data_IF_517397008884
#
_entry.id   IF_517397008884
#
_cell.length_a   1.000
_cell.length_b   1.000
_cell.length_c   1.000
_cell.angle_alpha   90.00
_cell.angle_beta   90.00
_cell.angle_gamma   90.00
#
_symmetry.space_group_name_H-M   'P 1'
#
loop_
_entity.id
_entity.type
_entity.pdbx_description
1 polymer ?
#
# COMPACT_ATOMS: atom_id res chain seq x y z
N UNK A 1 18.40 21.80 -4.68
CA UNK A 1 17.00 21.79 -4.63
C UNK A 1 16.86 20.67 -3.24
N UNK A 2 16.00 20.72 -2.13
CA UNK A 2 16.45 20.05 -0.98
C UNK A 2 14.53 19.19 -0.78
N UNK A 3 14.70 17.95 -0.25
CA UNK A 3 13.01 17.77 -0.03
C UNK A 3 12.74 18.64 1.10
N UNK A 4 11.29 18.71 0.99
CA UNK A 4 10.51 19.20 1.52
C UNK A 4 8.90 19.14 1.06
N UNK A 5 7.85 19.45 2.29
CA UNK A 5 6.38 19.39 1.64
C UNK A 5 6.07 19.83 0.55
N UNK A 6 5.63 19.32 0.15
CA UNK A 6 4.85 19.16 -1.72
C UNK A 6 5.96 19.20 -2.94
N UNK A 7 6.87 18.46 -2.49
CA UNK A 7 7.85 17.91 -3.28
C UNK A 7 7.41 16.83 -3.91
N UNK A 8 7.66 16.51 -5.27
CA UNK A 8 8.11 15.17 -5.41
C UNK A 8 9.38 14.72 -5.51
N UNK A 9 9.29 13.57 -5.21
CA UNK A 9 10.91 12.92 -4.75
C UNK A 9 10.58 11.76 -5.34
N UNK A 10 11.11 11.34 -6.08
CA UNK A 10 11.52 9.86 -6.92
C UNK A 10 12.87 9.36 -6.52
N UNK A 11 12.24 8.07 -5.43
CA UNK A 11 13.56 7.67 -4.13
C UNK A 11 13.19 6.02 -4.98
N UNK A 12 14.82 5.86 -4.73
CA UNK A 12 15.03 3.89 -4.82
C UNK A 12 15.24 3.51 -3.70
N UNK A 13 14.53 2.48 -3.21
CA UNK A 13 15.03 2.31 -1.85
C UNK A 13 15.54 0.51 -1.93
N UNK A 14 15.54 -0.07 -1.05
CA UNK A 14 15.79 -1.27 -0.44
C UNK A 14 15.50 -1.88 1.19
N UNK A 15 14.65 -1.95 1.14
CA UNK A 15 14.18 -2.25 2.67
C UNK A 15 14.93 -3.77 3.48
N UNK A 16 15.05 -4.27 4.51
CA UNK A 16 15.89 -5.23 4.82
C UNK A 16 15.29 -5.45 6.45
N UNK A 17 14.70 -6.32 6.71
CA UNK A 17 14.35 -6.99 7.90
C UNK A 17 15.71 -7.03 8.89
N UNK A 18 15.83 -7.32 10.28
CA UNK A 18 16.60 -7.94 11.39
C UNK A 18 17.16 -9.00 10.80
N UNK A 19 16.54 -9.92 10.39
CA UNK A 19 17.70 -11.39 9.71
C UNK A 19 17.61 -10.83 8.74
N UNK A 20 18.52 -9.74 7.88
CA UNK A 20 18.80 -9.37 6.62
C UNK A 20 18.36 -9.82 5.53
N UNK A 21 17.45 -10.50 5.58
CA UNK A 21 16.08 -10.55 4.00
C UNK A 21 15.62 -9.51 3.82
N UNK A 22 15.82 -8.99 2.54
CA UNK A 22 15.00 -8.17 1.72
C UNK A 22 13.94 -8.15 1.87
N UNK A 23 12.79 -7.45 1.98
CA UNK A 23 11.03 -7.87 2.42
C UNK A 23 10.67 -6.82 0.82
N UNK A 24 11.17 -5.66 0.63
CA UNK A 24 10.57 -5.05 -0.70
C UNK A 24 12.07 -4.39 -0.90
N UNK A 25 12.14 -3.78 -2.48
CA UNK A 25 12.99 -2.74 -2.91
C UNK A 25 12.67 -2.18 -4.41
N UNK A 26 12.67 -1.16 -4.45
CA UNK A 26 12.71 -0.02 -5.83
C UNK A 26 13.94 0.39 -6.63
N UNK A 27 14.50 0.01 -7.33
CA UNK A 27 15.80 0.12 -8.35
C UNK A 27 15.43 1.59 -8.77
N UNK A 28 16.59 2.32 -9.25
CA UNK A 28 17.04 3.79 -9.69
C UNK A 28 15.82 3.46 -11.18
N UNK A 29 16.06 2.70 -11.50
CA UNK A 29 15.30 2.08 -12.83
C UNK A 29 13.54 2.71 -12.62
N UNK A 30 13.52 1.89 -11.82
CA UNK A 30 11.72 2.43 -11.25
C UNK A 30 11.38 2.69 -10.32
N UNK A 31 11.63 3.55 -9.80
CA UNK A 31 11.86 4.48 -8.36
C UNK A 31 10.22 4.59 -8.08
N UNK A 32 10.20 4.73 -6.69
CA UNK A 32 9.30 5.19 -6.26
C UNK A 32 8.70 6.42 -6.22
N UNK A 33 8.04 6.67 -7.34
CA UNK A 33 7.64 8.23 -7.01
C UNK A 33 6.58 8.79 -5.96
N UNK A 34 6.85 9.90 -4.77
CA UNK A 34 5.89 10.08 -4.20
C UNK A 34 5.84 11.93 -3.55
N UNK A 35 4.95 12.25 -3.17
CA UNK A 35 4.99 13.78 -2.71
C UNK A 35 5.04 13.78 -1.18
N UNK A 36 5.95 14.38 -0.74
CA UNK A 36 6.57 14.46 0.69
C UNK A 36 5.92 15.61 1.47
N UNK A 37 5.44 15.15 2.51
CA UNK A 37 4.65 15.93 3.52
C UNK A 37 2.99 15.18 3.59
N UNK A 38 2.74 14.39 2.86
CA UNK A 38 1.55 13.60 2.49
C UNK A 38 0.65 12.48 3.35
N UNK A 39 1.78 12.27 4.32
CA UNK A 39 1.65 10.70 4.83
C UNK A 39 1.90 9.31 3.86
N UNK A 40 2.59 9.42 2.37
CA UNK A 40 2.85 8.97 1.49
C UNK A 40 3.67 7.55 1.74
N UNK A 41 4.09 7.85 2.42
CA UNK A 41 5.55 7.27 3.03
C UNK A 41 5.51 6.90 4.53
N UNK A 42 6.28 5.93 5.67
CA UNK A 42 6.14 5.77 6.83
C UNK A 42 6.96 6.88 7.35
N UNK A 43 6.30 7.59 8.40
CA UNK A 43 7.07 8.53 8.92
C UNK A 43 8.76 8.77 9.76
N UNK A 44 9.30 7.75 9.55
CA UNK A 44 10.50 7.66 10.23
C UNK A 44 11.41 7.57 8.77
N UNK A 45 11.15 7.43 7.84
CA UNK A 45 11.22 6.92 6.72
C UNK A 45 11.43 8.36 5.50
N UNK A 46 10.16 9.41 5.85
CA UNK A 46 9.61 10.85 5.27
C UNK A 46 10.46 11.59 6.20
N UNK A 47 10.94 11.67 7.47
CA UNK A 47 11.76 12.92 8.22
C UNK A 47 12.99 12.21 7.86
N UNK A 48 13.69 11.16 7.73
CA UNK A 48 15.26 10.71 7.35
C UNK A 48 15.26 11.36 6.07
N UNK A 49 13.90 11.28 5.29
CA UNK A 49 14.59 11.89 3.84
C UNK A 49 14.42 13.29 3.81
N UNK A 50 13.78 13.99 4.65
CA UNK A 50 13.81 15.41 5.03
C UNK A 50 15.39 16.04 4.40
N UNK A 51 14.95 17.58 4.14
CA UNK A 51 16.40 18.21 4.30
C UNK A 51 17.07 17.17 2.73
N UNK A 52 17.54 15.92 2.75
CA UNK A 52 18.03 15.71 1.14
C UNK A 52 18.20 16.48 0.09
N UNK A 53 19.01 15.75 -0.95
CA UNK A 53 19.29 16.04 -1.81
C UNK A 53 19.52 15.03 -3.34
N UNK A 54 18.49 15.41 -4.34
CA UNK A 54 18.82 14.76 -5.15
C UNK A 54 19.81 14.13 -5.52
N UNK A 55 20.33 12.71 -5.78
CA UNK A 55 21.20 11.71 -5.72
C UNK A 55 22.01 11.53 -4.52
N UNK A 56 21.96 11.97 -3.57
CA UNK A 56 22.32 11.51 -2.36
C UNK A 56 21.78 10.11 -2.06
N UNK A 57 22.87 9.25 -1.44
CA UNK A 57 22.28 7.87 -0.57
C UNK A 57 22.48 7.82 0.54
N UNK A 58 21.81 7.37 1.13
CA UNK A 58 22.13 6.77 3.13
C UNK A 58 21.43 5.75 3.38
N UNK A 59 21.94 5.38 4.60
CA UNK A 59 20.79 3.98 5.41
C UNK A 59 20.24 4.85 6.16
N UNK A 60 19.09 4.52 6.32
CA UNK A 60 18.27 4.65 7.98
C UNK A 60 17.54 3.44 8.29
N UNK A 61 17.73 3.09 9.72
CA UNK A 61 17.29 1.90 10.53
C UNK A 61 16.09 2.68 10.92
N UNK A 62 14.87 2.58 10.28
CA UNK A 62 13.64 2.74 11.30
C UNK A 62 12.49 1.77 11.97
N UNK A 63 12.70 2.20 13.15
CA UNK A 63 11.83 1.58 14.51
C UNK A 63 10.65 1.13 13.99
N UNK A 64 10.15 0.44 14.46
CA UNK A 64 8.81 -0.34 14.11
C UNK A 64 7.39 0.29 14.38
N UNK A 65 7.91 1.53 15.29
CA UNK A 65 7.08 2.31 15.78
C UNK A 65 6.85 3.97 14.92
N UNK A 66 7.52 3.52 14.01
CA UNK A 66 7.96 4.75 12.54
C UNK A 66 8.01 4.13 11.52
N UNK A 67 8.05 2.81 11.58
CA UNK A 67 7.54 2.24 10.02
C UNK A 67 6.32 1.66 9.85
N UNK A 68 5.71 0.49 10.17
CA UNK A 68 4.42 -0.04 9.87
C UNK A 68 3.79 -0.41 11.20
N UNK A 69 4.38 0.70 12.27
CA UNK A 69 3.79 0.47 13.73
C UNK A 69 4.42 -0.58 14.46
N UNK A 70 4.31 -0.86 15.50
CA UNK A 70 4.68 -1.87 16.68
C UNK A 70 3.59 -3.09 16.56
N UNK A 71 3.78 -4.31 16.64
CA UNK A 71 3.36 -5.40 16.90
C UNK A 71 1.94 -5.31 18.15
N UNK A 72 0.91 -4.83 17.74
CA UNK A 72 -0.41 -4.17 18.94
C UNK A 72 -0.81 -5.54 19.35
N UNK A 73 0.11 -6.23 20.31
CA UNK A 73 -1.09 -7.59 20.99
C UNK A 73 -2.69 -7.24 20.92
N UNK A 74 -2.88 -5.87 21.07
CA UNK A 74 -4.42 -5.69 21.25
C UNK A 74 -4.98 -5.58 19.87
N UNK A 75 -4.48 -5.75 18.55
CA UNK A 75 -4.78 -6.22 17.63
C UNK A 75 -5.10 -7.74 17.17
N UNK A 76 -4.60 -8.69 18.28
CA UNK A 76 -4.43 -9.83 18.38
C UNK A 76 -5.62 -10.51 19.15
N UNK A 77 -7.28 -10.69 18.37
CA UNK A 77 -7.89 -10.49 19.13
C UNK A 77 -8.41 -12.64 19.07
N UNK A 78 -8.70 -12.86 20.19
CA UNK A 78 -9.11 -14.01 20.62
C UNK A 78 -10.99 -14.15 20.28
N UNK A 79 -11.35 -14.96 19.26
CA UNK A 79 -12.45 -14.67 18.44
C UNK A 79 -13.27 -16.36 19.32
N UNK A 80 -14.76 -16.53 19.77
CA UNK A 80 -14.83 -18.00 19.28
C UNK A 80 -14.76 -18.46 18.07
N UNK A 81 -14.65 -20.19 17.85
CA UNK A 81 -14.47 -20.81 16.62
C UNK A 81 -15.59 -20.74 16.54
N UNK A 82 -17.10 -20.38 16.51
CA UNK A 82 -18.63 -20.23 16.65
C UNK A 82 -18.54 -19.13 15.50
N UNK A 83 -17.91 -18.35 15.53
CA UNK A 83 -18.40 -16.72 14.92
C UNK A 83 -18.11 -17.26 13.17
N UNK A 84 -16.98 -17.92 12.96
CA UNK A 84 -16.63 -18.48 11.56
C UNK A 84 -17.36 -19.42 10.80
N UNK A 85 -19.19 -18.78 11.32
CA UNK A 85 -20.02 -19.31 10.27
C UNK A 85 -19.73 -19.76 8.91
N UNK A 86 -19.70 -21.15 8.66
CA UNK A 86 -19.46 -21.29 7.37
C UNK A 86 -18.01 -21.89 6.68
N UNK A 87 -16.82 -22.14 7.56
CA UNK A 87 -15.74 -22.57 7.30
C UNK A 87 -15.48 -23.99 8.11
N UNK A 88 -15.22 -24.95 7.05
CA UNK A 88 -15.58 -26.86 7.72
C UNK A 88 -14.13 -26.60 8.68
N UNK A 89 -12.97 -26.28 8.29
CA UNK A 89 -12.18 -26.11 8.66
C UNK A 89 -11.27 -25.33 9.29
N UNK A 90 -10.82 -24.44 10.42
CA UNK A 90 -10.01 -23.27 10.73
C UNK A 90 -8.59 -23.95 10.92
N UNK A 91 -7.49 -23.58 9.76
CA UNK A 91 -6.16 -23.91 10.20
C UNK A 91 -5.51 -22.21 10.33
N UNK A 92 -4.20 -22.60 11.31
CA UNK A 92 -3.46 -21.94 11.49
C UNK A 92 -2.41 -21.42 10.27
N UNK A 93 -2.53 -19.87 10.15
CA UNK A 93 -1.81 -19.20 8.79
C UNK A 93 -3.26 -18.97 7.73
N UNK A 94 -4.71 -19.13 7.97
CA UNK A 94 -5.39 -18.81 7.10
C UNK A 94 -6.37 -17.30 7.71
N UNK A 95 -6.57 -16.60 6.09
CA UNK A 95 -6.51 -15.15 6.37
C UNK A 95 -8.43 -15.17 6.10
N UNK A 96 -8.74 -14.46 7.27
CA UNK A 96 -10.22 -13.93 7.11
C UNK A 96 -10.32 -12.66 6.80
N UNK A 97 -11.25 -12.21 7.04
CA UNK A 97 -11.76 -10.67 6.67
C UNK A 97 -12.64 -10.53 8.60
N UNK A 98 -12.23 -9.95 9.03
CA UNK A 98 -12.90 -9.67 10.46
C UNK A 98 -13.41 -8.28 10.49
N UNK A 99 -14.36 -8.26 10.68
CA UNK A 99 -15.56 -7.00 10.74
C UNK A 99 -15.39 -6.39 12.56
N UNK A 100 -14.30 -5.42 12.40
CA UNK A 100 -13.96 -4.76 13.45
C UNK A 100 -15.06 -3.09 13.63
N UNK A 101 -14.81 -2.10 14.41
CA UNK A 101 -15.51 -1.18 15.14
C UNK A 101 -14.61 -0.06 13.50
N UNK A 102 -12.99 -0.30 13.26
CA UNK A 102 -13.18 0.23 12.20
C UNK A 102 -13.41 -0.15 10.65
N UNK A 103 -13.72 -1.05 10.90
CA UNK A 103 -14.43 -1.58 9.09
C UNK A 103 -13.29 -3.00 9.26
N UNK A 104 -13.69 -3.84 7.74
CA UNK A 104 -13.44 -5.00 7.33
C UNK A 104 -11.57 -4.73 7.46
N UNK A 105 -10.96 -5.85 8.60
CA UNK A 105 -9.46 -5.70 8.56
C UNK A 105 -9.67 -7.48 7.90
N UNK A 106 -8.70 -7.34 7.28
CA UNK A 106 -7.83 -8.37 7.28
C UNK A 106 -6.96 -9.29 8.26
N UNK A 107 -7.48 -10.50 9.01
CA UNK A 107 -6.44 -11.09 10.02
C UNK A 107 -6.10 -11.98 9.64
N UNK A 108 -5.01 -12.71 10.20
CA UNK A 108 -4.51 -14.27 10.24
C UNK A 108 -4.90 -14.95 11.54
N UNK A 109 -4.95 -16.41 11.10
CA UNK A 109 -4.78 -16.93 12.37
C UNK A 109 -3.76 -17.69 12.72
N UNK A 110 -3.48 -17.02 13.88
CA UNK A 110 -2.51 -17.45 14.71
C UNK A 110 -2.18 -19.25 15.38
N UNK A 111 -3.30 -18.72 16.07
CA UNK A 111 -3.71 -20.12 17.01
C UNK A 111 -4.75 -20.52 16.87
N UNK A 112 -5.20 -22.16 17.03
CA UNK A 112 -6.60 -22.87 16.78
C UNK A 112 -6.33 -23.44 18.24
N UNK A 113 -7.03 -23.27 18.93
CA UNK A 113 -7.60 -23.37 20.36
C UNK A 113 -8.92 -24.23 20.55
N UNK A 114 -9.46 -25.11 20.29
CA UNK A 114 -9.94 -25.95 19.94
C UNK A 114 -11.60 -25.22 19.98
N UNK A 115 -12.33 -24.43 20.65
CA UNK A 115 -13.27 -23.36 21.08
C UNK A 115 -12.68 -22.21 20.62
N UNK A 116 -11.89 -21.88 20.46
CA UNK A 116 -11.26 -20.36 20.65
C UNK A 116 -10.29 -20.80 19.21
N UNK A 117 -10.46 -19.23 18.60
CA UNK A 117 -9.38 -18.93 17.46
C UNK A 117 -8.83 -17.09 18.22
N UNK A 118 -7.29 -17.48 18.14
CA UNK A 118 -6.58 -16.72 17.80
C UNK A 118 -5.71 -15.89 16.55
N UNK A 119 -6.78 -14.71 16.33
CA UNK A 119 -6.88 -14.26 14.93
C UNK A 119 -5.49 -12.99 15.33
N UNK A 120 -4.66 -12.65 14.19
CA UNK A 120 -4.26 -11.37 13.85
C UNK A 120 -4.50 -10.58 13.33
N UNK A 121 -4.89 -9.15 13.63
CA UNK A 121 -4.37 -7.78 12.24
C UNK A 121 -3.55 -7.22 12.07
N UNK A 122 -2.29 -7.65 12.78
CA UNK A 122 -1.12 -6.59 12.70
C UNK A 122 -1.01 -6.89 11.40
N UNK A 123 0.07 -5.94 10.73
CA UNK A 123 0.63 -5.81 9.49
C UNK A 123 1.71 -6.77 9.36
N UNK A 124 2.04 -7.70 7.80
CA UNK A 124 3.16 -8.76 8.29
C UNK A 124 4.34 -8.46 8.72
N UNK A 125 4.67 -6.66 8.81
CA UNK A 125 5.91 -6.21 9.04
C UNK A 125 5.89 -5.56 10.19
N UNK A 126 4.50 -4.96 10.80
CA UNK A 126 4.62 -4.61 12.55
C UNK A 126 5.15 -5.21 13.46
N UNK A 127 6.23 -3.92 14.03
CA UNK A 127 7.03 -4.94 15.12
C UNK A 127 8.06 -5.52 14.69
N UNK A 128 8.57 -5.05 13.38
CA UNK A 128 10.30 -5.69 13.15
C UNK A 128 10.60 -4.04 12.74
N UNK A 129 12.02 -4.27 13.06
CA UNK A 129 12.76 -3.23 12.57
C UNK A 129 13.53 -3.44 11.24
N UNK A 130 13.42 -1.89 10.12
CA UNK A 130 13.87 -1.76 9.39
C UNK A 130 14.65 -1.49 8.93
N UNK A 131 15.19 -1.76 7.79
CA UNK A 131 16.80 -1.34 7.41
C UNK A 131 16.58 -0.75 5.88
N UNK A 132 16.46 0.98 5.71
CA UNK A 132 16.07 1.16 4.68
C UNK A 132 17.54 1.65 4.06
N UNK A 133 18.22 0.84 3.06
CA UNK A 133 19.26 1.89 2.00
C UNK A 133 17.97 3.01 1.05
N UNK A 134 18.24 4.14 1.19
CA UNK A 134 18.07 4.82 0.21
C UNK A 134 18.35 5.70 -0.52
N UNK A 135 17.89 5.78 -1.84
CA UNK A 135 18.81 7.01 -2.63
C UNK A 135 17.14 7.76 -3.63
N UNK A 136 17.95 8.92 -3.24
CA UNK A 136 17.34 9.93 -4.16
C UNK A 136 17.80 10.72 -5.31
N UNK A 137 16.90 10.25 -6.13
CA UNK A 137 17.05 9.87 -8.10
C UNK A 137 16.94 11.22 -8.10
N UNK A 138 15.62 11.61 -8.15
CA UNK A 138 15.50 12.93 -8.64
C UNK A 138 14.40 14.04 -7.39
N UNK A 139 14.18 14.87 -7.82
CA UNK A 139 13.19 15.89 -7.29
C UNK A 139 12.47 16.95 -8.08
N UNK A 140 11.10 16.70 -8.18
CA UNK A 140 10.53 18.26 -8.91
C UNK A 140 9.71 18.91 -8.10
N UNK A 141 8.78 20.09 -8.05
CA UNK A 141 7.99 20.65 -7.41
C UNK A 141 6.74 19.52 -8.33
N UNK A 142 5.47 19.65 -7.29
CA UNK A 142 4.46 18.78 -6.93
C UNK A 142 3.45 19.80 -7.90
N UNK A 143 2.77 19.49 -8.92
CA UNK A 143 1.32 20.26 -9.30
C UNK A 143 0.23 20.47 -8.82
N UNK A 144 -0.34 21.77 -8.29
CA UNK A 144 -1.69 22.18 -7.86
C UNK A 144 -2.72 20.67 -8.05
N UNK A 145 -2.58 20.10 -9.12
CA UNK A 145 -3.69 19.16 -8.91
C UNK A 145 -2.92 17.09 -8.55
N UNK A 146 -1.74 17.35 -8.63
CA UNK A 146 -0.88 16.23 -8.14
C UNK A 146 -1.33 17.12 -6.22
N UNK A 147 -0.86 17.87 -5.68
CA UNK A 147 -1.48 18.23 -4.55
C UNK A 147 -2.86 17.87 -3.97
N UNK A 148 -3.66 18.06 -4.73
CA UNK A 148 -5.11 18.06 -4.55
C UNK A 148 -5.90 17.05 -4.66
N UNK A 149 -4.75 15.85 -5.10
CA UNK A 149 -5.32 14.43 -5.46
C UNK A 149 -4.67 13.72 -4.16
N UNK A 150 -3.67 14.49 -3.47
CA UNK A 150 -2.70 13.18 -2.84
C UNK A 150 -1.40 12.28 -3.35
N UNK A 151 -1.79 11.89 -4.64
CA UNK A 151 -0.85 11.08 -5.41
C UNK A 151 -0.32 11.30 -6.63
N UNK A 152 0.45 10.62 -7.64
CA UNK A 152 1.11 11.57 -8.95
C UNK A 152 0.64 10.80 -10.16
N UNK A 153 0.36 11.84 -10.63
CA UNK A 153 -0.73 11.61 -12.21
C UNK A 153 0.29 11.04 -13.14
N UNK A 154 1.38 10.48 -12.96
CA UNK A 154 2.14 9.62 -13.35
C UNK A 154 1.19 8.79 -15.23
N UNK A 155 1.12 9.83 -16.21
CA UNK A 155 0.67 9.11 -17.17
C UNK A 155 1.32 8.04 -17.64
N UNK A 156 0.75 6.89 -17.60
CA UNK A 156 1.26 5.97 -18.32
C UNK A 156 1.27 4.61 -17.12
N UNK A 157 0.17 3.72 -17.57
CA UNK A 157 -0.39 2.83 -17.56
C UNK A 157 0.02 2.14 -15.64
N UNK A 158 -0.90 1.93 -14.66
CA UNK A 158 -1.15 1.07 -13.42
C UNK A 158 -2.34 0.41 -14.16
N UNK A 159 -2.58 -1.32 -14.86
CA UNK A 159 -2.63 -2.00 -14.73
C UNK A 159 -2.08 -2.95 -14.04
N UNK A 160 -2.61 -2.75 -12.34
CA UNK A 160 -1.62 -2.92 -10.93
C UNK A 160 -2.89 -3.00 -9.99
N UNK A 161 -4.09 -2.99 -10.64
CA UNK A 161 -5.24 -3.44 -9.38
C UNK A 161 -6.15 -4.96 -9.96
N UNK A 162 -5.47 -5.88 -9.14
CA UNK A 162 -5.97 -7.48 -8.87
C UNK A 162 -7.61 -6.99 -8.00
N UNK A 163 -8.42 -5.79 -9.13
CA UNK A 163 -9.49 -5.70 -8.94
C UNK A 163 -10.62 -6.86 -9.65
N UNK A 164 -11.26 -7.64 -9.38
CA UNK A 164 -12.03 -8.18 -9.93
C UNK A 164 -12.84 -7.41 -11.01
N UNK A 165 -12.85 -7.48 -12.38
CA UNK A 165 -13.71 -7.14 -13.58
C UNK A 165 -14.54 -8.09 -13.47
N UNK A 166 -15.59 -8.43 -12.69
CA UNK A 166 -16.55 -9.70 -13.20
C UNK A 166 -16.75 -9.85 -14.43
N UNK A 167 -16.49 -10.91 -14.80
CA UNK A 167 -17.05 -11.59 -15.94
C UNK A 167 -18.19 -11.28 -16.42
N UNK A 168 -18.78 -10.20 -17.00
CA UNK A 168 -19.95 -9.59 -17.58
C UNK A 168 -20.27 -10.35 -19.16
N UNK A 169 -20.12 -11.13 -19.28
CA UNK A 169 -20.62 -12.10 -20.05
C UNK A 169 -21.52 -10.79 -21.01
N UNK A 170 -21.25 -10.46 -22.10
CA UNK A 170 -21.87 -9.22 -23.08
C UNK A 170 -22.35 -10.27 -24.23
N UNK A 171 -22.62 -11.74 -23.80
CA UNK A 171 -23.58 -12.31 -24.70
C UNK A 171 -24.80 -11.68 -24.94
N UNK A 172 -24.44 -11.12 -26.06
CA UNK A 172 -25.76 -10.58 -27.17
C UNK A 172 -26.72 -9.92 -26.47
N UNK A 173 -27.10 -8.94 -27.30
CA UNK A 173 -28.68 -8.24 -27.59
C UNK A 173 -29.19 -7.25 -25.95
N UNK A 174 -29.54 -5.92 -27.03
CA UNK A 174 -30.39 -5.03 -26.45
C UNK A 174 -30.49 -4.07 -25.32
N UNK A 175 -29.67 -2.82 -25.57
CA UNK A 175 -30.15 -1.71 -25.11
C UNK A 175 -29.39 -1.17 -24.31
N UNK A 176 -28.93 0.04 -24.07
CA UNK A 176 -29.13 1.04 -23.53
C UNK A 176 -28.76 2.72 -24.50
N UNK A 177 -29.97 2.91 -24.63
CA UNK A 177 -30.28 4.66 -25.55
C UNK A 177 -29.51 5.65 -24.75
N UNK A 178 -28.30 5.98 -25.23
CA UNK A 178 -27.49 7.15 -24.98
C UNK A 178 -28.24 8.24 -24.72
N UNK A 179 -28.19 9.37 -23.78
CA UNK A 179 -28.70 10.69 -23.75
C UNK A 179 -27.55 11.30 -24.57
N UNK A 180 -28.17 12.18 -25.53
CA UNK A 180 -27.59 13.56 -26.15
C UNK A 180 -26.60 13.89 -25.71
N UNK A 181 -25.15 14.18 -26.88
CA UNK A 181 -24.90 15.38 -26.98
C UNK A 181 -23.57 15.61 -27.19
N UNK A 182 -23.39 16.12 -28.77
CA UNK A 182 -22.31 16.64 -29.14
C UNK A 182 -20.74 16.11 -29.51
N UNK A 183 -20.79 16.46 -30.50
CA UNK A 183 -18.95 16.55 -31.14
C UNK A 183 -18.27 15.83 -31.89
N UNK A 184 -18.67 15.44 -33.35
CA UNK A 184 -18.22 14.42 -34.24
C UNK A 184 -17.06 14.96 -34.57
N UNK A 185 -15.96 13.75 -34.84
CA UNK A 185 -14.95 13.79 -35.60
C UNK A 185 -15.00 12.64 -37.05
N UNK A 186 -15.15 12.91 -37.95
CA UNK A 186 -15.57 11.78 -39.14
C UNK A 186 -14.34 11.36 -39.79
N UNK A 187 -14.03 9.94 -39.29
CA UNK A 187 -13.07 9.01 -40.41
C UNK A 187 -13.58 8.95 -41.97
N UNK A 188 -13.04 9.42 -43.26
CA UNK A 188 -12.94 8.52 -44.33
C UNK A 188 -12.18 8.16 -44.51
N UNK A 189 -12.36 6.77 -44.64
CA UNK A 189 -11.07 5.44 -45.39
C UNK A 189 -10.07 4.80 -45.13
#
# INVERSE_FOLDING_TARGET
>A
MKVAKDVVVSLAYQVKNEDGVVVDQATVEAPLDYIHGHNNLIVGLENAIENHEAGDKFEVTVAPEEAYGEYLDAMVQRVPAEVFHGVDEITVGMRFLADTDQGPIPVEVTEVDGDFVVVDGNHMLAGQTLTFDVEVVALRPATEEEIAHGHLHQGGGCCGGHGDCGDHDHGNDEGCCGGEGHGGCGCSH
#
